data_IF_709259149245
#
_entry.id   IF_709259149245
#
_cell.length_a   1.000
_cell.length_b   1.000
_cell.length_c   1.000
_cell.angle_alpha   90.00
_cell.angle_beta   90.00
_cell.angle_gamma   90.00
#
_symmetry.space_group_name_H-M   'P 1'
#
loop_
_entity.id
_entity.type
_entity.pdbx_description
1 polymer ?
#
# COMPACT_ATOMS: atom_id res chain seq x y z
N UNK A 1 -9.10 -1.30 -2.96
CA UNK A 1 -9.94 -1.85 -1.77
C UNK A 1 -11.10 -2.47 -2.45
N UNK A 2 -12.02 -1.55 -3.31
CA UNK A 2 -13.25 -1.29 -3.99
C UNK A 2 -13.37 -2.71 -4.93
N UNK A 3 -12.22 -2.33 -5.98
CA UNK A 3 -12.00 -3.43 -7.30
C UNK A 3 -11.62 -5.12 -7.14
N UNK A 4 -10.92 -4.97 -5.81
CA UNK A 4 -11.03 -6.53 -5.55
C UNK A 4 -12.30 -7.13 -4.66
N UNK A 5 -13.18 -6.62 -4.35
CA UNK A 5 -14.49 -6.77 -4.05
C UNK A 5 -15.43 -7.56 -5.05
N UNK A 6 -15.36 -6.24 -5.39
CA UNK A 6 -16.05 -6.04 -6.96
C UNK A 6 -15.81 -7.82 -7.71
N UNK A 7 -14.53 -7.57 -8.19
CA UNK A 7 -14.01 -8.82 -9.02
C UNK A 7 -14.30 -10.18 -7.70
N UNK A 8 -14.39 -10.42 -6.57
CA UNK A 8 -14.64 -11.29 -5.83
C UNK A 8 -16.51 -11.70 -5.98
N UNK A 9 -17.36 -10.92 -6.13
CA UNK A 9 -18.70 -11.30 -6.29
C UNK A 9 -18.63 -11.71 -7.21
N UNK A 10 -18.00 -11.24 -8.43
CA UNK A 10 -18.43 -12.01 -9.87
C UNK A 10 -17.39 -13.14 -10.65
N UNK A 11 -16.74 -13.74 -9.45
CA UNK A 11 -15.01 -14.44 -9.79
C UNK A 11 -15.63 -15.47 -10.55
N UNK A 12 -17.15 -15.94 -10.76
CA UNK A 12 -17.48 -17.16 -11.58
C UNK A 12 -17.79 -17.35 -12.58
N UNK A 13 -18.03 -15.94 -13.07
CA UNK A 13 -18.33 -15.46 -14.33
C UNK A 13 -16.85 -14.82 -15.19
N UNK A 14 -16.63 -15.05 -16.19
CA UNK A 14 -15.42 -14.51 -16.60
C UNK A 14 -15.91 -13.32 -17.54
N UNK A 15 -17.13 -13.37 -18.21
CA UNK A 15 -17.30 -12.12 -18.96
C UNK A 15 -17.82 -11.14 -17.96
N UNK A 16 -18.70 -11.52 -16.84
CA UNK A 16 -18.65 -10.08 -15.92
C UNK A 16 -17.06 -9.76 -15.16
N UNK A 17 -16.80 -10.30 -14.92
CA UNK A 17 -15.20 -10.26 -14.60
C UNK A 17 -14.61 -9.01 -15.52
N UNK A 18 -14.36 -9.32 -16.62
CA UNK A 18 -13.95 -8.86 -18.41
C UNK A 18 -14.52 -7.07 -18.23
N UNK A 19 -15.92 -7.35 -17.44
CA UNK A 19 -16.68 -6.26 -17.70
C UNK A 19 -16.46 -5.48 -16.16
N UNK A 20 -16.21 -5.65 -15.11
CA UNK A 20 -16.37 -4.84 -14.31
C UNK A 20 -14.58 -4.38 -14.05
N UNK A 21 -13.82 -5.07 -14.44
CA UNK A 21 -12.74 -5.12 -14.69
C UNK A 21 -12.21 -3.74 -15.70
N UNK A 22 -13.13 -3.70 -17.08
CA UNK A 22 -13.06 -3.00 -17.74
C UNK A 22 -13.31 -1.71 -17.14
N UNK A 23 -14.47 -1.68 -16.30
CA UNK A 23 -15.41 -0.47 -16.27
C UNK A 23 -14.27 0.15 -15.12
N UNK A 24 -13.72 -0.56 -14.19
CA UNK A 24 -13.09 0.12 -13.17
C UNK A 24 -11.31 0.37 -13.81
N UNK A 25 -11.12 -0.17 -14.51
CA UNK A 25 -9.44 0.30 -15.24
C UNK A 25 -9.55 1.03 -16.06
N UNK A 26 -10.66 1.45 -16.94
CA UNK A 26 -11.00 2.76 -17.64
C UNK A 26 -11.16 3.83 -16.25
N UNK A 27 -12.01 4.02 -15.48
CA UNK A 27 -12.12 4.79 -14.39
C UNK A 27 -11.02 5.02 -14.26
N UNK A 28 -9.79 3.97 -13.37
CA UNK A 28 -9.02 4.38 -12.92
C UNK A 28 -7.44 5.23 -14.06
N UNK A 29 -8.00 4.99 -15.61
CA UNK A 29 -7.23 5.67 -16.56
C UNK A 29 -7.74 7.85 -16.48
N UNK A 30 -8.89 7.62 -16.71
CA UNK A 30 -9.52 8.52 -16.82
C UNK A 30 -9.15 9.44 -15.56
N UNK A 31 -9.39 9.14 -14.15
CA UNK A 31 -8.50 9.43 -12.54
C UNK A 31 -7.07 10.18 -13.19
N UNK A 32 -5.83 9.23 -13.73
CA UNK A 32 -4.76 9.44 -13.99
C UNK A 32 -4.24 10.65 -15.15
N UNK A 33 -5.15 10.57 -16.00
CA UNK A 33 -5.69 11.88 -17.44
C UNK A 33 -5.67 13.38 -16.41
N UNK A 34 -6.45 13.09 -15.72
CA UNK A 34 -7.50 14.00 -14.70
C UNK A 34 -6.35 14.89 -13.81
N UNK A 35 -5.36 13.65 -12.87
CA UNK A 35 -4.30 14.21 -12.47
C UNK A 35 -3.13 14.81 -12.71
N UNK A 36 -2.83 14.00 -14.51
CA UNK A 36 -1.76 14.32 -15.32
C UNK A 36 -1.94 15.82 -15.06
N UNK A 37 -3.12 16.20 -15.47
CA UNK A 37 -3.13 17.41 -15.88
C UNK A 37 -2.50 18.85 -14.96
N UNK A 38 -2.39 18.48 -13.81
CA UNK A 38 -2.44 19.30 -12.79
C UNK A 38 -0.68 18.99 -12.30
N UNK A 39 -1.06 17.51 -12.03
CA UNK A 39 0.57 17.63 -11.74
C UNK A 39 1.92 17.98 -12.41
N UNK A 40 1.87 17.47 -14.00
CA UNK A 40 2.75 17.52 -14.83
C UNK A 40 3.45 19.43 -15.02
N UNK A 41 2.01 20.00 -15.07
CA UNK A 41 2.64 21.62 -14.79
C UNK A 41 3.35 22.27 -14.12
N UNK A 42 2.59 21.39 -12.06
CA UNK A 42 3.21 21.70 -11.51
C UNK A 42 4.81 21.19 -11.20
N UNK A 43 4.46 20.09 -11.94
CA UNK A 43 6.20 19.45 -12.15
C UNK A 43 7.22 20.05 -12.13
N UNK A 44 6.63 20.46 -13.80
CA UNK A 44 7.26 21.65 -14.22
C UNK A 44 8.31 23.26 -13.91
N UNK A 45 6.94 23.02 -13.23
CA UNK A 45 7.39 24.39 -13.08
C UNK A 45 8.24 24.47 -11.16
N UNK A 46 8.18 23.48 -11.03
CA UNK A 46 8.85 23.35 -9.25
C UNK A 46 10.70 23.00 -9.43
N UNK A 47 11.26 23.74 -8.94
CA UNK A 47 12.79 24.31 -8.56
C UNK A 47 13.33 22.30 -8.73
N UNK A 48 12.35 21.41 -8.38
CA UNK A 48 12.80 20.40 -7.96
C UNK A 48 12.38 19.32 -9.14
N UNK A 49 12.09 19.83 -10.19
CA UNK A 49 11.73 19.29 -11.39
C UNK A 49 11.33 17.84 -11.48
N UNK A 50 12.89 17.60 -11.79
CA UNK A 50 13.53 16.03 -12.10
C UNK A 50 12.85 15.08 -10.52
N UNK A 51 12.57 15.61 -9.58
CA UNK A 51 12.40 14.37 -8.63
C UNK A 51 10.79 13.99 -8.77
N UNK A 52 10.22 15.56 -8.73
CA UNK A 52 8.47 15.04 -9.31
C UNK A 52 8.40 14.47 -10.48
N UNK A 53 9.22 14.36 -11.59
CA UNK A 53 8.66 13.79 -13.07
C UNK A 53 9.60 12.50 -12.56
N UNK A 54 10.21 12.21 -12.27
CA UNK A 54 10.33 10.48 -11.30
C UNK A 54 9.49 9.65 -10.75
N UNK A 55 8.57 11.00 -9.66
CA UNK A 55 7.66 10.10 -8.86
C UNK A 55 6.43 10.23 -9.37
N UNK A 56 6.28 10.98 -10.46
CA UNK A 56 5.30 10.94 -12.09
C UNK A 56 5.16 9.48 -12.27
N UNK A 57 6.32 8.74 -12.40
CA UNK A 57 6.34 7.46 -12.78
C UNK A 57 5.41 6.46 -11.30
N UNK A 58 5.61 6.65 -10.12
CA UNK A 58 5.24 6.39 -8.86
C UNK A 58 3.29 6.00 -9.52
N UNK A 59 2.96 7.51 -9.68
CA UNK A 59 1.63 8.10 -9.92
C UNK A 59 0.85 6.92 -10.44
N UNK A 60 1.61 6.74 -12.04
CA UNK A 60 1.17 5.69 -13.11
C UNK A 60 1.58 4.72 -12.64
N UNK A 61 2.44 4.26 -12.12
CA UNK A 61 2.42 2.51 -11.66
C UNK A 61 1.44 2.32 -10.77
N UNK A 62 0.44 2.96 -10.05
CA UNK A 62 -0.12 3.06 -9.37
C UNK A 62 -2.11 2.79 -9.65
N UNK A 63 -2.02 3.70 -10.98
CA UNK A 63 -3.24 3.53 -11.77
C UNK A 63 -3.37 2.45 -12.75
N UNK A 64 -2.19 2.05 -13.28
CA UNK A 64 -2.61 1.04 -13.77
C UNK A 64 -2.01 -0.32 -13.47
N UNK A 65 -1.54 -0.12 -11.57
CA UNK A 65 -1.97 -1.61 -11.12
C UNK A 65 -3.05 -2.53 -11.21
N UNK A 66 -2.64 -3.79 -11.49
CA UNK A 66 -4.36 -4.68 -11.57
C UNK A 66 -3.94 -6.17 -10.40
N UNK A 67 -3.23 -5.56 -9.72
CA UNK A 67 -2.99 -6.51 -8.45
C UNK A 67 -4.24 -7.33 -8.09
N UNK A 68 -5.29 -5.60 -7.79
CA UNK A 68 -6.55 -6.25 -6.96
C UNK A 68 -7.99 -7.54 -8.16
N UNK A 69 -7.08 -7.18 -8.88
CA UNK A 69 -7.96 -8.78 -9.53
C UNK A 69 -7.44 -9.63 -8.84
N UNK A 70 -5.95 -10.24 -8.96
CA UNK A 70 -5.86 -10.94 -8.48
C UNK A 70 -5.89 -11.62 -6.89
N UNK A 71 -6.15 -10.64 -6.34
CA UNK A 71 -6.72 -10.88 -4.65
C UNK A 71 -8.31 -10.96 -4.93
N UNK A 72 -9.00 -10.57 -5.56
CA UNK A 72 -9.80 -10.82 -5.87
C UNK A 72 -10.65 -12.56 -5.97
N UNK A 73 -9.49 -13.03 -6.39
CA UNK A 73 -9.35 -14.42 -6.74
C UNK A 73 -8.75 -15.46 -5.55
N UNK A 74 -8.53 -14.48 -5.04
CA UNK A 74 -8.02 -15.17 -3.37
C UNK A 74 -6.45 -15.59 -3.87
N UNK A 75 -5.98 -15.21 -5.09
CA UNK A 75 -4.74 -15.46 -5.89
C UNK A 75 -3.46 -14.70 -4.88
N UNK A 76 -3.55 -14.34 -3.74
CA UNK A 76 -2.50 -13.50 -2.60
C UNK A 76 -1.15 -13.99 -3.44
N UNK A 77 -0.78 -15.12 -3.42
CA UNK A 77 0.67 -16.11 -3.77
C UNK A 77 1.69 -15.23 -4.65
N UNK A 78 0.72 -14.81 -5.89
CA UNK A 78 1.20 -14.20 -7.10
C UNK A 78 1.57 -12.88 -6.73
N UNK A 79 1.08 -12.10 -6.02
CA UNK A 79 0.62 -10.46 -5.68
C UNK A 79 1.87 -10.61 -4.23
N UNK A 80 2.44 -11.39 -3.63
CA UNK A 80 3.20 -11.79 -2.43
C UNK A 80 4.46 -11.66 -2.99
N UNK A 81 5.26 -12.75 -3.92
CA UNK A 81 5.85 -12.93 -4.59
C UNK A 81 6.45 -12.32 -5.40
N UNK A 82 6.01 -11.43 -6.57
CA UNK A 82 5.98 -10.13 -6.78
C UNK A 82 6.88 -9.25 -6.02
N UNK A 83 5.84 -9.13 -5.14
CA UNK A 83 6.46 -7.73 -4.18
C UNK A 83 7.83 -8.01 -3.62
N UNK A 84 7.46 -9.13 -3.31
CA UNK A 84 8.68 -9.22 -2.53
C UNK A 84 10.16 -9.45 -3.79
N UNK A 85 9.87 -9.81 -4.72
CA UNK A 85 11.05 -9.59 -6.15
C UNK A 85 11.28 -8.34 -5.83
N UNK A 86 10.42 -7.78 -6.10
CA UNK A 86 10.70 -6.49 -6.12
C UNK A 86 11.71 -5.26 -4.81
N UNK A 87 10.99 -5.80 -3.97
CA UNK A 87 11.78 -5.49 -2.44
C UNK A 87 13.36 -6.08 -2.30
N UNK A 88 13.39 -7.29 -3.45
CA UNK A 88 15.22 -7.17 -3.25
C UNK A 88 15.62 -6.42 -4.41
N UNK A 89 14.98 -6.49 -5.83
CA UNK A 89 15.51 -5.32 -6.42
C UNK A 89 15.68 -3.92 -6.19
N UNK A 90 14.42 -3.54 -5.38
CA UNK A 90 14.89 -2.23 -4.93
C UNK A 90 15.78 -2.12 -4.20
N UNK A 91 16.35 -3.08 -2.95
CA UNK A 91 17.80 -3.34 -2.35
C UNK A 91 18.54 -3.12 -2.88
N UNK A 92 19.21 -4.28 -3.87
CA UNK A 92 20.47 -4.58 -4.45
C UNK A 92 20.52 -3.33 -5.31
N UNK A 93 19.78 -2.50 -5.85
CA UNK A 93 19.82 -1.37 -6.70
C UNK A 93 20.82 -0.58 -6.06
N UNK A 94 19.83 -0.39 -4.80
CA UNK A 94 19.86 0.85 -4.42
C UNK A 94 21.88 0.43 -3.66
N UNK A 95 21.71 -0.50 -3.64
CA UNK A 95 23.40 -0.87 -2.90
C UNK A 95 24.72 -1.14 -3.58
N UNK A 96 24.25 -0.97 -5.23
CA UNK A 96 24.81 -1.40 -6.12
C UNK A 96 25.16 0.35 -6.56
N UNK A 97 24.13 1.48 -7.05
CA UNK A 97 24.25 2.76 -7.71
C UNK A 97 23.97 3.82 -6.66
N UNK A 98 23.60 3.53 -5.54
CA UNK A 98 23.61 4.99 -4.47
C UNK A 98 24.45 4.79 -3.51
N UNK A 99 26.01 5.76 -3.90
CA UNK A 99 27.19 5.85 -3.13
C UNK A 99 27.48 7.34 -2.59
N UNK A 100 26.81 8.14 -2.70
CA UNK A 100 27.15 9.07 -2.31
C UNK A 100 25.26 10.15 -2.01
N UNK A 101 25.48 10.93 -1.55
CA UNK A 101 24.01 12.12 -0.81
C UNK A 101 23.70 12.57 -2.67
N UNK A 102 24.61 12.95 -3.84
CA UNK A 102 24.67 13.27 -5.28
C UNK A 102 23.82 12.42 -5.86
N UNK A 103 23.48 10.93 -5.49
CA UNK A 103 22.98 10.01 -5.87
C UNK A 103 21.71 10.18 -5.29
N UNK A 104 20.99 10.98 -5.01
CA UNK A 104 19.50 10.53 -4.02
C UNK A 104 18.42 10.46 -5.54
N UNK A 105 18.38 11.06 -6.69
CA UNK A 105 17.74 10.96 -7.86
C UNK A 105 17.63 9.12 -8.19
N UNK A 106 19.36 9.03 -8.16
CA UNK A 106 19.37 7.37 -8.61
C UNK A 106 18.42 6.41 -7.84
N UNK A 107 18.58 6.78 -6.25
CA UNK A 107 17.70 6.09 -5.34
C UNK A 107 15.74 5.97 -5.77
N UNK A 108 15.60 7.24 -6.13
CA UNK A 108 14.11 7.98 -6.76
C UNK A 108 13.58 6.79 -8.07
N UNK A 109 14.96 7.10 -9.00
CA UNK A 109 14.75 6.44 -9.70
C UNK A 109 14.59 4.56 -10.34
N UNK A 110 15.50 4.45 -9.28
CA UNK A 110 15.44 2.90 -8.85
C UNK A 110 13.86 2.39 -8.71
N UNK A 111 13.54 3.42 -7.69
CA UNK A 111 12.67 3.19 -6.66
C UNK A 111 10.91 3.09 -7.52
N UNK A 112 11.19 4.05 -8.60
CA UNK A 112 9.91 4.32 -9.64
C UNK A 112 10.14 3.38 -10.75
N UNK A 113 11.59 2.74 -11.22
CA UNK A 113 11.39 1.69 -11.85
C UNK A 113 10.89 0.15 -11.38
N UNK A 114 11.42 -0.09 -10.62
CA UNK A 114 10.86 -1.53 -9.92
C UNK A 114 9.58 -1.55 -9.68
N UNK A 115 9.05 -0.23 -9.32
CA UNK A 115 8.02 -0.33 -8.70
C UNK A 115 6.93 -0.53 -10.61
N UNK A 116 7.24 0.42 -11.80
CA UNK A 116 6.85 0.30 -12.79
C UNK A 116 6.62 -1.30 -13.33
N UNK A 117 8.01 -1.62 -13.47
CA UNK A 117 8.59 -2.99 -13.99
C UNK A 117 7.67 -3.99 -13.40
N UNK A 118 7.37 -3.69 -12.11
CA UNK A 118 6.38 -5.00 -10.89
C UNK A 118 5.04 -4.81 -11.44
N UNK A 119 4.63 -3.64 -11.67
CA UNK A 119 3.35 -3.46 -11.85
C UNK A 119 2.69 -3.85 -13.56
N UNK A 120 3.58 -3.83 -14.40
CA UNK A 120 3.75 -4.27 -16.09
C UNK A 120 3.83 -5.42 -16.14
N UNK A 121 4.99 -6.32 -15.03
CA UNK A 121 4.92 -8.08 -15.45
C UNK A 121 3.99 -8.48 -14.75
N UNK A 122 2.73 -7.90 -14.19
CA UNK A 122 1.50 -8.95 -13.75
C UNK A 122 0.61 -9.46 -15.14
N UNK A 123 0.56 -8.30 -16.35
CA UNK A 123 -0.54 -8.03 -16.94
C UNK A 123 -0.50 -9.34 -17.98
N UNK A 124 0.62 -9.73 -17.96
CA UNK A 124 0.73 -11.34 -18.91
C UNK A 124 -0.24 -12.21 -18.30
N UNK A 125 -0.35 -12.21 -16.91
CA UNK A 125 -1.64 -13.36 -16.66
C UNK A 125 -2.40 -12.92 -16.38
N UNK A 126 -2.91 -11.81 -16.40
CA UNK A 126 -4.25 -10.99 -16.74
C UNK A 126 -5.05 -12.08 -17.47
N UNK A 127 -4.57 -12.14 -18.69
CA UNK A 127 -5.06 -12.90 -19.83
C UNK A 127 -6.16 -14.15 -19.25
N UNK A 128 -5.54 -14.46 -17.85
CA UNK A 128 -5.93 -15.93 -17.55
C UNK A 128 -7.72 -15.88 -17.37
N UNK A 129 -7.89 -14.58 -16.83
CA UNK A 129 -8.37 -14.17 -15.55
C UNK A 129 -9.82 -13.41 -16.32
N UNK A 130 -9.18 -12.40 -17.21
CA UNK A 130 -10.01 -11.54 -18.17
C UNK A 130 -9.74 -11.64 -19.81
N UNK A 131 -10.73 -11.32 -20.49
CA UNK A 131 -11.08 -11.82 -21.79
C UNK A 131 -11.40 -10.30 -22.35
N UNK A 132 -10.59 -9.54 -23.10
CA UNK A 132 -10.26 -8.21 -23.70
C UNK A 132 -11.38 -8.19 -24.87
N UNK A 133 -12.00 -9.42 -25.35
CA UNK A 133 -12.76 -9.30 -26.79
C UNK A 133 -14.57 -8.68 -26.38
N UNK A 134 -15.03 -8.21 -25.49
CA UNK A 134 -16.20 -8.01 -25.34
C UNK A 134 -16.15 -6.09 -24.07
N UNK A 135 -15.61 -5.30 -24.85
CA UNK A 135 -14.84 -4.15 -23.93
C UNK A 135 -16.31 -3.27 -23.55
N UNK A 136 -17.00 -3.59 -22.42
CA UNK A 136 -18.06 -2.90 -22.16
C UNK A 136 -17.95 -1.76 -21.47
N UNK A 137 -18.20 -0.45 -22.08
CA UNK A 137 -17.64 1.05 -21.02
C UNK A 137 -18.77 1.62 -20.16
N UNK A 138 -20.19 0.76 -20.83
CA UNK A 138 -21.44 1.70 -20.15
C UNK A 138 -21.51 0.78 -19.09
N UNK A 139 -21.50 1.50 -18.02
CA UNK A 139 -21.56 1.21 -16.40
C UNK A 139 -20.21 2.41 -15.49
N UNK A 140 -19.18 2.56 -16.54
CA UNK A 140 -17.98 3.02 -15.95
C UNK A 140 -17.86 3.68 -14.55
N UNK A 141 -19.18 5.17 -14.96
CA UNK A 141 -19.25 5.82 -13.99
C UNK A 141 -20.15 5.37 -12.71
N UNK A 142 -20.89 4.09 -12.72
CA UNK A 142 -21.75 3.79 -11.51
C UNK A 142 -20.63 3.22 -10.18
N UNK A 143 -19.54 2.63 -10.80
CA UNK A 143 -18.38 3.07 -9.57
C UNK A 143 -17.56 3.81 -9.28
N UNK A 144 -18.18 5.11 -9.28
CA UNK A 144 -17.70 6.26 -8.56
C UNK A 144 -17.91 6.31 -7.10
N UNK A 145 -19.39 6.10 -7.06
CA UNK A 145 -20.35 6.86 -5.81
C UNK A 145 -19.75 5.53 -4.84
N UNK A 146 -19.63 4.01 -4.99
CA UNK A 146 -19.10 3.58 -3.88
C UNK A 146 -17.60 3.55 -3.71
N UNK A 147 -16.69 3.57 -4.85
CA UNK A 147 -15.25 3.89 -4.80
C UNK A 147 -14.99 5.51 -3.44
N UNK A 148 -16.25 6.69 -3.68
CA UNK A 148 -15.77 7.86 -2.32
C UNK A 148 -16.24 7.33 -1.81
N UNK A 149 -17.00 6.46 -0.90
CA UNK A 149 -17.61 6.09 0.40
C UNK A 149 -16.63 5.32 0.82
N UNK A 150 -15.87 4.20 -0.08
CA UNK A 150 -14.28 3.78 0.68
C UNK A 150 -13.36 4.30 0.78
N UNK A 151 -13.06 5.28 0.00
CA UNK A 151 -12.07 6.55 0.04
C UNK A 151 -12.41 7.75 0.92
N UNK A 152 -13.49 7.84 1.38
CA UNK A 152 -13.21 9.10 2.70
C UNK A 152 -12.22 8.84 3.50
N UNK A 153 -13.14 7.43 4.58
CA UNK A 153 -12.09 6.51 5.76
C UNK A 153 -10.85 6.55 5.54
N UNK A 154 -10.34 6.23 4.51
CA UNK A 154 -9.22 6.05 3.82
C UNK A 154 -8.23 7.38 3.70
N UNK A 155 -8.89 8.55 3.50
CA UNK A 155 -8.31 9.96 3.11
C UNK A 155 -8.12 10.28 4.31
N UNK A 156 -9.19 9.64 5.74
CA UNK A 156 -8.97 10.56 6.54
C UNK A 156 -8.14 9.94 7.46
N UNK A 157 -7.79 8.25 7.27
CA UNK A 157 -6.75 7.65 8.35
C UNK A 157 -5.38 8.23 7.31
N UNK A 158 -5.36 8.12 6.41
CA UNK A 158 -3.76 9.10 5.89
C UNK A 158 -3.61 10.35 6.68
N UNK A 159 -4.65 11.15 6.17
CA UNK A 159 -3.72 12.17 6.95
C UNK A 159 -4.04 12.16 8.38
N UNK A 160 -4.67 11.68 9.00
CA UNK A 160 -4.34 11.55 10.82
C UNK A 160 -3.08 10.85 10.87
N UNK A 161 -2.47 9.90 10.00
CA UNK A 161 -0.85 9.67 10.34
C UNK A 161 0.12 10.14 9.24
N UNK A 162 -0.01 11.60 8.36
CA UNK A 162 0.43 12.48 8.19
C UNK A 162 0.52 13.47 8.88
N UNK A 163 -0.22 14.04 9.28
CA UNK A 163 -0.58 15.55 9.76
C UNK A 163 0.30 16.11 10.89
N UNK A 164 0.86 14.93 11.77
CA UNK A 164 1.82 14.60 13.35
C UNK A 164 3.18 15.52 12.09
N UNK A 165 2.93 15.04 11.40
CA UNK A 165 4.72 15.31 9.74
C UNK A 165 4.74 16.61 9.48
N UNK A 166 3.30 16.83 9.20
CA UNK A 166 2.95 18.06 8.53
C UNK A 166 2.83 19.40 9.66
N UNK A 167 2.79 19.22 10.55
CA UNK A 167 2.56 20.04 11.77
C UNK A 167 3.94 20.24 12.40
N UNK A 168 4.69 19.13 12.65
CA UNK A 168 6.36 19.13 13.42
C UNK A 168 6.75 20.07 12.08
N UNK A 169 7.21 19.87 10.80
CA UNK A 169 7.87 20.65 10.14
C UNK A 169 7.10 21.97 10.00
N UNK A 170 6.27 22.66 10.23
CA UNK A 170 5.24 23.75 10.34
C UNK A 170 6.31 24.36 11.49
N UNK A 171 5.73 23.89 12.52
CA UNK A 171 6.18 24.44 13.72
C UNK A 171 7.72 24.49 14.53
N UNK A 172 8.76 23.82 13.50
CA UNK A 172 10.15 23.81 14.01
C UNK A 172 10.82 24.11 12.84
N UNK A 173 10.38 24.15 11.65
CA UNK A 173 11.14 24.82 10.36
C UNK A 173 12.15 23.99 9.89
N UNK A 174 12.34 22.75 10.47
CA UNK A 174 13.49 21.53 10.80
C UNK A 174 12.86 20.26 9.79
N UNK A 175 13.43 20.18 8.57
CA UNK A 175 13.38 18.62 7.96
C UNK A 175 14.35 17.44 8.58
N UNK A 176 15.41 18.37 9.73
CA UNK A 176 15.84 16.63 10.33
C UNK A 176 14.78 16.00 11.44
N UNK A 177 13.78 17.27 12.46
CA UNK A 177 12.75 16.62 13.27
C UNK A 177 12.41 15.77 12.85
N UNK A 178 11.49 15.84 11.26
CA UNK A 178 10.48 15.41 10.61
C UNK A 178 11.11 14.41 10.68
N UNK A 179 12.55 14.04 9.37
CA UNK A 179 13.58 12.92 9.85
C UNK A 179 13.40 11.77 11.16
N UNK A 180 13.53 12.46 11.95
CA UNK A 180 14.24 11.22 13.00
C UNK A 180 12.82 11.26 13.61
N UNK A 181 11.58 12.03 13.79
CA UNK A 181 10.24 11.30 14.03
C UNK A 181 9.70 10.16 13.03
N UNK A 182 9.98 10.28 11.87
CA UNK A 182 9.63 9.45 10.34
C UNK A 182 10.68 8.15 11.28
N UNK A 183 12.43 8.12 11.54
CA UNK A 183 12.87 6.98 11.81
C UNK A 183 12.23 5.79 12.53
N UNK A 184 11.57 6.99 14.06
CA UNK A 184 11.48 6.59 15.24
C UNK A 184 9.99 5.72 14.86
N UNK A 185 8.89 6.48 13.97
CA UNK A 185 7.97 5.56 13.95
C UNK A 185 8.34 4.01 12.94
N UNK A 186 9.19 4.54 11.80
CA UNK A 186 9.48 3.01 11.01
C UNK A 186 9.76 1.53 11.97
N UNK A 187 11.34 2.37 13.40
CA UNK A 187 11.23 1.64 14.28
C UNK A 187 9.92 0.94 14.98
N UNK A 188 8.96 1.87 15.77
CA UNK A 188 7.65 1.52 15.89
C UNK A 188 7.15 0.36 15.08
N UNK A 189 6.80 0.57 14.26
CA UNK A 189 6.23 0.07 13.16
C UNK A 189 6.55 -1.37 12.92
N UNK A 190 7.67 -1.77 13.22
CA UNK A 190 8.63 -2.66 12.89
C UNK A 190 7.80 -4.10 13.99
N UNK A 191 7.96 -4.24 15.16
CA UNK A 191 6.80 -5.15 16.61
C UNK A 191 4.93 -4.56 16.04
N UNK A 192 4.88 -3.31 15.59
CA UNK A 192 3.47 -3.14 15.45
C UNK A 192 3.25 -4.20 14.62
N UNK A 193 3.88 -4.46 13.28
CA UNK A 193 3.13 -4.94 12.40
C UNK A 193 3.33 -6.62 12.92
N UNK A 194 3.55 -6.95 13.07
CA UNK A 194 3.81 -8.27 14.23
C UNK A 194 2.32 -8.71 15.10
N UNK A 195 1.94 -7.88 16.00
CA UNK A 195 0.71 -7.62 16.31
C UNK A 195 -0.35 -7.28 15.28
N UNK A 196 -0.58 -6.43 14.87
CA UNK A 196 -1.69 -6.31 13.66
C UNK A 196 -1.72 -7.70 12.55
N UNK A 197 -0.64 -8.33 12.17
CA UNK A 197 -0.55 -9.81 11.67
C UNK A 197 -1.38 -10.87 12.62
N UNK A 198 -1.67 -10.46 13.62
CA UNK A 198 -2.54 -11.45 14.41
C UNK A 198 -3.99 -11.00 14.69
N UNK A 199 -3.98 -9.43 14.07
CA UNK A 199 -5.43 -9.62 13.99
C UNK A 199 -6.32 -10.10 12.48
N UNK A 200 -5.24 -9.69 11.40
CA UNK A 200 -5.61 -10.29 10.58
C UNK A 200 -6.15 -11.60 10.00
N UNK A 201 -5.04 -12.34 10.73
CA UNK A 201 -5.49 -14.28 10.86
C UNK A 201 -6.52 -14.31 11.34
N UNK A 202 -6.72 -13.43 12.65
CA UNK A 202 -8.14 -13.97 13.22
C UNK A 202 -9.56 -13.82 13.11
N UNK A 203 -9.34 -12.88 12.09
CA UNK A 203 -10.55 -11.82 11.67
C UNK A 203 -11.48 -13.18 11.04
N UNK A 204 -10.97 -14.42 9.93
CA UNK A 204 -11.97 -14.94 9.57
C UNK A 204 -12.05 -15.96 10.14
N UNK A 205 -11.70 -16.19 11.66
CA UNK A 205 -12.31 -16.94 12.92
C UNK A 205 -13.17 -16.51 13.30
N UNK A 206 -12.84 -15.34 14.13
CA UNK A 206 -14.49 -14.80 14.19
C UNK A 206 -15.25 -14.53 13.50
N UNK A 207 -15.18 -14.21 12.62
CA UNK A 207 -16.25 -13.99 11.38
C UNK A 207 -17.47 -15.46 11.23
N UNK A 208 -16.54 -16.52 11.66
CA UNK A 208 -17.06 -17.85 11.07
C UNK A 208 -18.08 -18.37 12.76
N UNK A 209 -17.27 -17.96 13.75
CA UNK A 209 -17.36 -18.05 15.36
C UNK A 209 -18.81 -17.38 15.35
N UNK A 210 -18.98 -15.74 14.90
CA UNK A 210 -20.18 -15.06 14.82
C UNK A 210 -21.04 -15.52 14.30
N UNK A 211 -21.24 -16.22 13.08
CA UNK A 211 -22.45 -17.01 12.09
C UNK A 211 -23.22 -17.87 12.86
N UNK A 212 -22.40 -18.52 13.49
CA UNK A 212 -22.35 -19.79 13.76
C UNK A 212 -23.47 -19.31 15.28
N UNK A 213 -23.28 -18.22 15.98
CA UNK A 213 -24.35 -18.33 17.25
C UNK A 213 -23.27 -18.61 18.33
N UNK A 214 -21.82 -18.59 18.53
CA UNK A 214 -20.82 -19.36 19.59
C UNK A 214 -20.00 -17.98 20.24
N UNK A 215 -20.97 -17.34 20.81
CA UNK A 215 -20.06 -16.32 21.85
C UNK A 215 -19.23 -16.68 23.06
N UNK A 216 -19.42 -17.75 23.54
CA UNK A 216 -18.30 -18.24 24.37
C UNK A 216 -16.76 -18.19 23.65
N UNK A 217 -17.16 -18.66 22.48
CA UNK A 217 -15.53 -19.28 22.00
C UNK A 217 -14.95 -18.08 21.19
N UNK A 218 -15.75 -16.84 20.74
CA UNK A 218 -15.31 -15.91 20.47
C UNK A 218 -15.06 -15.04 21.42
N UNK A 219 -15.62 -14.98 22.93
CA UNK A 219 -14.77 -14.19 23.92
C UNK A 219 -13.69 -14.87 24.07
N UNK A 220 -13.31 -16.48 24.24
CA UNK A 220 -12.42 -17.19 24.80
C UNK A 220 -10.86 -16.70 23.72
N UNK A 221 -11.48 -16.69 22.34
CA UNK A 221 -10.19 -16.34 21.22
C UNK A 221 -9.92 -14.91 21.41
N UNK A 222 -11.02 -14.09 21.60
CA UNK A 222 -10.52 -13.10 22.12
C UNK A 222 -9.46 -12.27 23.07
N UNK A 223 -10.09 -13.12 24.03
CA UNK A 223 -8.90 -13.17 25.67
C UNK A 223 -7.74 -13.45 25.60
N UNK A 224 -7.49 -14.93 24.50
CA UNK A 224 -6.45 -15.34 24.04
C UNK A 224 -5.33 -14.35 23.24
N UNK A 225 -6.03 -13.78 22.44
CA UNK A 225 -5.16 -12.76 21.54
C UNK A 225 -4.81 -11.51 22.06
N UNK A 226 -5.53 -10.94 22.89
CA UNK A 226 -5.54 -9.62 23.84
C UNK A 226 -4.24 -9.89 24.68
N UNK A 227 -3.83 -11.44 25.67
CA UNK A 227 -2.82 -12.16 25.94
C UNK A 227 -1.59 -12.12 25.08
N UNK A 228 -2.04 -12.66 24.17
CA UNK A 228 -0.60 -12.66 23.15
C UNK A 228 -0.07 -11.30 22.65
N UNK A 229 -0.87 -10.41 22.53
CA UNK A 229 -0.45 -9.18 21.89
C UNK A 229 0.07 -8.50 22.84
N UNK A 230 -0.66 -8.67 24.32
CA UNK A 230 -0.25 -8.05 25.19
C UNK A 230 1.37 -8.73 25.67
N UNK A 231 2.01 -10.31 25.86
CA UNK A 231 2.86 -10.83 26.06
C UNK A 231 3.54 -10.62 24.91
N UNK A 232 3.37 -9.94 24.03
CA UNK A 232 4.71 -9.41 22.97
C UNK A 232 4.50 -8.00 23.00
N UNK A 233 3.77 -7.18 22.90
CA UNK A 233 3.81 -5.86 23.17
C UNK A 233 4.96 -5.04 24.54
N UNK A 234 4.37 -5.60 25.33
CA UNK A 234 4.89 -5.37 26.77
C UNK A 234 6.14 -5.60 26.79
N UNK A 235 7.28 -6.45 26.51
CA UNK A 235 8.66 -6.58 26.57
C UNK A 235 8.99 -6.14 25.04
N UNK A 236 8.77 -6.13 23.86
CA UNK A 236 8.74 -4.99 22.89
C UNK A 236 9.31 -3.40 23.20
N UNK A 237 8.06 -3.09 23.95
CA UNK A 237 8.24 -1.46 24.44
C UNK A 237 9.24 -1.05 25.38
N UNK A 238 9.53 -2.27 26.36
CA UNK A 238 10.73 -1.97 27.59
C UNK A 238 11.83 -2.28 26.69
N UNK A 239 12.04 -3.39 26.03
CA UNK A 239 13.28 -3.50 24.98
C UNK A 239 13.98 -2.20 24.39
N UNK A 240 12.76 -1.89 23.47
CA UNK A 240 12.91 -0.93 22.61
C UNK A 240 13.56 0.20 23.22
N UNK A 241 12.65 0.71 24.46
CA UNK A 241 13.19 2.08 24.98
C UNK A 241 14.06 1.78 25.95
N UNK A 242 14.83 0.60 26.21
CA UNK A 242 15.37 0.34 27.14
C UNK A 242 16.98 0.47 25.80
N UNK A 243 17.27 -0.07 24.74
CA UNK A 243 18.59 0.22 23.48
C UNK A 243 18.28 0.74 22.73
N UNK A 244 17.32 1.96 22.57
CA UNK A 244 17.27 3.36 21.89
C UNK A 244 18.22 4.03 21.90
N UNK A 245 18.85 4.29 23.33
CA UNK A 245 20.17 5.32 23.14
C UNK A 245 21.04 4.96 22.44
N UNK A 246 21.47 3.26 22.33
CA UNK A 246 22.84 2.87 21.52
C UNK A 246 22.20 2.18 20.08
N UNK A 247 20.97 2.02 19.82
CA UNK A 247 20.49 1.35 18.87
C UNK A 247 20.48 2.70 17.43
N UNK A 248 19.85 3.53 18.00
CA UNK A 248 19.59 4.60 17.05
C UNK A 248 20.59 5.61 16.32
N UNK A 249 21.78 5.73 17.39
CA UNK A 249 23.47 6.30 16.79
C UNK A 249 23.38 4.95 15.64
N UNK A 250 23.45 3.94 15.96
CA UNK A 250 24.12 2.92 14.92
C UNK A 250 23.28 2.60 14.15
N UNK A 251 21.85 2.96 13.74
CA UNK A 251 20.92 2.66 12.85
C UNK A 251 20.94 3.80 12.01
N UNK A 252 21.30 4.60 12.38
CA UNK A 252 20.73 6.69 11.86
C UNK A 252 22.46 6.83 11.53
N UNK A 253 23.47 6.20 11.77
CA UNK A 253 24.90 6.64 11.66
C UNK A 253 25.68 7.61 12.47
#
# INVERSE_FOLDING_TARGET
SYGYREIAYVRNDKEKVSEVFTQIFILRIILLVLISIFYLPFSFFSNNRIYFLIQYALIISQFIDVSWVFIGFEELGIVSFRNFIAKLLTVFGIFIFVKSDEDLWIYFAIFAFVTLFTVISIFPLLKKYVSFSNIKIKGTFLHIMPSIKLFIPQVATVLYLQFDKIMLKNITHSSAQVAYYSYAEKIINIPLAIILALGTVMMPRFANLYSNGNDKEIQKYITKTIKFAMFLAIPMMFGLSSISLKMIPWYLG
#
